data_IF_859581629160
#
_entry.id   IF_859581629160
#
_cell.length_a   1.000
_cell.length_b   1.000
_cell.length_c   1.000
_cell.angle_alpha   90.00
_cell.angle_beta   90.00
_cell.angle_gamma   90.00
#
_symmetry.space_group_name_H-M   'P 1'
#
loop_
_entity.id
_entity.type
_entity.pdbx_description
1 polymer ?
#
# COMPACT_ATOMS: atom_id res chain seq x y z
N UNK A 1 -24.65 -21.16 -4.50
CA UNK A 1 -24.69 -21.41 -6.51
C UNK A 1 -23.58 -22.52 -6.87
N UNK A 2 -24.34 -23.38 -7.81
CA UNK A 2 -23.43 -24.56 -8.16
C UNK A 2 -21.91 -24.03 -9.16
N UNK A 3 -21.05 -24.43 -9.28
CA UNK A 3 -19.67 -24.18 -9.40
C UNK A 3 -19.92 -24.02 -11.27
N UNK A 4 -21.06 -24.88 -11.44
CA UNK A 4 -21.40 -25.51 -12.93
C UNK A 4 -22.10 -23.84 -13.51
N UNK A 5 -23.35 -23.40 -12.37
CA UNK A 5 -23.89 -22.73 -13.39
C UNK A 5 -23.36 -21.13 -12.69
N UNK A 6 -22.13 -21.17 -12.04
CA UNK A 6 -21.24 -19.99 -12.07
C UNK A 6 -20.51 -19.88 -12.99
N UNK A 7 -19.69 -20.80 -13.51
CA UNK A 7 -19.08 -21.02 -14.89
C UNK A 7 -19.58 -20.54 -15.99
N UNK A 8 -20.85 -20.91 -16.27
CA UNK A 8 -21.85 -21.12 -17.24
C UNK A 8 -22.98 -19.42 -17.46
N UNK A 9 -22.72 -18.69 -15.83
CA UNK A 9 -22.79 -17.63 -16.19
C UNK A 9 -22.04 -16.06 -16.37
N UNK A 10 -20.58 -16.86 -16.09
CA UNK A 10 -19.10 -16.08 -16.48
C UNK A 10 -19.21 -16.24 -18.03
N UNK A 11 -18.91 -17.56 -18.24
CA UNK A 11 -18.93 -17.64 -20.15
C UNK A 11 -20.00 -16.49 -20.68
N UNK A 12 -21.05 -16.94 -20.22
CA UNK A 12 -22.34 -15.99 -20.66
C UNK A 12 -22.04 -14.51 -20.64
N UNK A 13 -21.91 -13.86 -19.41
CA UNK A 13 -21.43 -12.25 -19.58
C UNK A 13 -19.98 -12.21 -20.49
N UNK A 14 -19.09 -12.96 -20.49
CA UNK A 14 -17.74 -12.80 -21.43
C UNK A 14 -18.01 -12.62 -22.79
N UNK A 15 -18.90 -13.88 -23.32
CA UNK A 15 -19.45 -13.57 -24.75
C UNK A 15 -20.13 -12.56 -24.72
N UNK A 16 -21.18 -12.28 -24.11
CA UNK A 16 -22.19 -11.24 -25.02
C UNK A 16 -21.50 -9.56 -24.50
N UNK A 17 -20.31 -9.41 -23.49
CA UNK A 17 -19.98 -8.48 -23.42
C UNK A 17 -19.00 -8.22 -24.70
N UNK A 18 -18.02 -9.19 -25.08
CA UNK A 18 -17.28 -9.62 -26.18
C UNK A 18 -17.72 -9.54 -27.31
N UNK A 19 -19.08 -9.56 -27.66
CA UNK A 19 -20.00 -9.32 -28.98
C UNK A 19 -20.59 -7.73 -28.89
N UNK A 20 -20.63 -7.48 -28.15
CA UNK A 20 -21.13 -5.87 -27.70
C UNK A 20 -20.10 -5.15 -28.49
N UNK A 21 -18.51 -5.19 -27.43
CA UNK A 21 -17.37 -4.51 -27.79
C UNK A 21 -17.25 -4.48 -28.94
N UNK A 22 -17.08 -5.81 -29.65
CA UNK A 22 -16.65 -6.15 -30.95
C UNK A 22 -18.01 -5.99 -32.02
N UNK A 23 -18.69 -5.46 -31.72
CA UNK A 23 -19.97 -5.45 -32.99
C UNK A 23 -19.81 -4.45 -33.38
N UNK A 24 -20.17 -4.61 -35.07
CA UNK A 24 -20.48 -3.70 -36.24
C UNK A 24 -21.64 -2.15 -35.89
N UNK A 25 -20.71 -0.77 -35.82
CA UNK A 25 -21.54 0.36 -35.91
C UNK A 25 -23.55 -0.01 -36.40
N UNK A 26 -23.13 -0.62 -37.36
CA UNK A 26 -23.93 -0.64 -38.26
C UNK A 26 -25.06 -2.04 -37.42
N UNK A 27 -24.72 -2.96 -36.90
CA UNK A 27 -25.36 -3.88 -35.90
C UNK A 27 -26.01 -3.28 -34.54
N UNK A 28 -25.01 -2.37 -33.61
CA UNK A 28 -24.93 -2.10 -32.62
C UNK A 28 -25.01 -0.43 -32.70
N UNK A 29 -25.74 0.58 -32.68
CA UNK A 29 -24.89 2.04 -32.48
C UNK A 29 -24.48 2.02 -31.17
N UNK A 30 -23.18 2.71 -31.55
CA UNK A 30 -21.96 2.91 -30.16
C UNK A 30 -22.00 3.45 -29.00
N UNK A 31 -23.01 4.46 -29.13
CA UNK A 31 -23.65 5.31 -27.70
C UNK A 31 -24.31 4.24 -26.81
N UNK A 32 -25.42 3.58 -27.53
CA UNK A 32 -25.77 2.37 -26.80
C UNK A 32 -25.27 1.21 -26.34
N UNK A 33 -23.93 0.77 -27.07
CA UNK A 33 -23.12 -0.10 -27.04
C UNK A 33 -22.30 0.29 -25.33
N UNK A 34 -21.68 1.80 -25.51
CA UNK A 34 -21.19 2.66 -24.37
C UNK A 34 -22.00 1.82 -22.89
N UNK A 35 -23.37 2.98 -23.32
CA UNK A 35 -24.07 2.64 -22.03
C UNK A 35 -24.72 1.31 -21.76
N UNK A 36 -24.60 0.12 -22.37
CA UNK A 36 -24.81 -0.87 -22.19
C UNK A 36 -23.18 -1.53 -20.81
N UNK A 37 -22.35 -1.24 -21.46
CA UNK A 37 -20.79 -1.57 -20.76
C UNK A 37 -20.51 -0.91 -19.70
N UNK A 38 -20.95 0.20 -19.69
CA UNK A 38 -21.41 1.08 -18.43
C UNK A 38 -22.19 0.76 -17.34
N UNK A 39 -23.25 0.56 -17.87
CA UNK A 39 -24.33 -0.45 -16.81
C UNK A 39 -23.83 -1.29 -16.27
N UNK A 40 -23.19 -2.49 -17.20
CA UNK A 40 -22.29 -3.80 -17.04
C UNK A 40 -21.17 -3.63 -15.55
N UNK A 41 -20.28 -2.66 -16.18
CA UNK A 41 -19.07 -2.56 -15.07
C UNK A 41 -19.41 -1.56 -13.84
N UNK A 42 -20.42 -1.15 -13.57
CA UNK A 42 -21.02 -0.30 -12.50
C UNK A 42 -21.86 -1.38 -11.38
N UNK A 43 -22.59 -2.72 -12.29
CA UNK A 43 -23.21 -3.35 -11.37
C UNK A 43 -21.75 -3.88 -10.96
N UNK A 44 -20.41 -4.51 -11.92
CA UNK A 44 -19.52 -5.58 -11.27
C UNK A 44 -18.73 -4.69 -10.32
N UNK A 45 -18.48 -3.61 -10.26
CA UNK A 45 -17.80 -2.67 -9.46
C UNK A 45 -18.01 -2.92 -7.94
N UNK A 46 -19.94 -3.17 -8.06
CA UNK A 46 -20.22 -3.44 -6.50
C UNK A 46 -19.99 -4.73 -5.96
N UNK A 47 -19.18 -5.57 -7.26
CA UNK A 47 -19.23 -6.79 -6.28
C UNK A 47 -17.92 -6.33 -5.27
N UNK A 48 -18.30 -7.55 -3.99
CA UNK A 48 -17.04 -7.58 -3.26
C UNK A 48 -15.80 -8.19 -4.21
N UNK A 49 -14.24 -7.80 -3.51
CA UNK A 49 -13.16 -7.72 -4.31
C UNK A 49 -12.94 -9.29 -4.45
N UNK A 50 -13.31 -10.16 -3.36
CA UNK A 50 -13.22 -11.50 -3.70
C UNK A 50 -14.35 -12.44 -4.82
N UNK A 51 -15.30 -11.92 -5.26
CA UNK A 51 -16.08 -12.39 -6.35
C UNK A 51 -16.05 -11.70 -7.64
N UNK A 52 -15.32 -10.25 -7.70
CA UNK A 52 -14.40 -9.99 -8.72
C UNK A 52 -13.40 -10.34 -9.02
N UNK A 53 -12.57 -10.93 -8.32
CA UNK A 53 -11.18 -12.00 -8.32
C UNK A 53 -11.52 -13.37 -9.02
N UNK A 54 -13.01 -13.97 -8.55
CA UNK A 54 -13.25 -14.91 -8.73
C UNK A 54 -14.12 -14.96 -10.07
N UNK A 55 -14.72 -13.65 -10.55
CA UNK A 55 -15.27 -13.57 -11.94
C UNK A 55 -13.93 -13.72 -13.29
N UNK A 56 -13.43 -12.66 -12.54
CA UNK A 56 -11.93 -12.56 -13.40
C UNK A 56 -11.10 -13.97 -13.80
N UNK A 57 -11.29 -14.58 -13.11
CA UNK A 57 -10.51 -16.04 -13.16
C UNK A 57 -11.63 -17.11 -13.85
N UNK A 58 -13.05 -16.90 -14.37
CA UNK A 58 -14.01 -17.64 -14.60
C UNK A 58 -13.98 -17.14 -15.93
N UNK A 59 -13.50 -16.10 -16.47
CA UNK A 59 -13.50 -15.31 -17.98
C UNK A 59 -11.98 -15.76 -18.64
N UNK A 60 -11.01 -15.64 -17.49
CA UNK A 60 -9.64 -16.11 -17.46
C UNK A 60 -9.92 -17.43 -18.67
N UNK A 61 -10.33 -18.75 -17.51
CA UNK A 61 -10.83 -19.97 -17.88
C UNK A 61 -12.16 -19.70 -19.02
N UNK A 62 -12.45 -19.29 -19.39
CA UNK A 62 -13.68 -19.10 -20.77
C UNK A 62 -12.44 -18.65 -21.90
N UNK A 63 -11.39 -18.12 -21.52
CA UNK A 63 -10.88 -17.60 -22.82
C UNK A 63 -9.87 -18.55 -23.10
N UNK A 64 -9.28 -19.56 -22.34
CA UNK A 64 -8.49 -20.41 -22.01
C UNK A 64 -9.37 -22.03 -23.18
N UNK A 65 -10.54 -21.70 -23.27
CA UNK A 65 -10.93 -22.82 -23.64
C UNK A 65 -11.39 -22.54 -25.22
N UNK A 66 -10.72 -21.33 -25.62
CA UNK A 66 -11.29 -20.56 -26.97
C UNK A 66 -9.80 -21.08 -27.88
N UNK A 67 -9.90 -21.21 -29.18
CA UNK A 67 -8.70 -20.78 -30.11
C UNK A 67 -7.61 -19.68 -30.15
N UNK A 68 -6.73 -19.99 -30.54
CA UNK A 68 -5.85 -18.54 -29.96
C UNK A 68 -6.47 -17.64 -30.94
N UNK A 69 -6.43 -16.41 -31.11
CA UNK A 69 -6.67 -15.40 -31.96
C UNK A 69 -7.74 -14.26 -31.42
N UNK A 70 -8.06 -13.56 -32.01
CA UNK A 70 -8.81 -12.27 -31.68
C UNK A 70 -9.91 -12.03 -30.75
N UNK A 71 -10.48 -12.90 -30.77
CA UNK A 71 -11.71 -13.59 -29.99
C UNK A 71 -11.32 -13.61 -28.41
N UNK A 72 -10.44 -14.74 -28.37
CA UNK A 72 -9.88 -14.98 -27.52
C UNK A 72 -8.86 -13.74 -26.37
N UNK A 73 -8.18 -12.88 -26.95
CA UNK A 73 -7.53 -11.84 -26.88
C UNK A 73 -8.84 -10.64 -26.37
N UNK A 74 -9.90 -10.62 -26.97
CA UNK A 74 -10.86 -9.95 -26.40
C UNK A 74 -11.29 -10.10 -25.00
N UNK A 75 -11.45 -11.26 -24.81
CA UNK A 75 -12.15 -11.84 -23.85
C UNK A 75 -10.84 -11.83 -22.90
N UNK A 76 -9.52 -11.64 -23.06
CA UNK A 76 -8.65 -11.50 -21.55
C UNK A 76 -8.68 -9.76 -21.57
N UNK A 77 -8.89 -8.81 -22.38
CA UNK A 77 -9.29 -7.91 -22.18
C UNK A 77 -10.58 -7.40 -20.96
N UNK A 78 -11.65 -8.29 -20.90
CA UNK A 78 -12.64 -8.35 -20.28
C UNK A 78 -11.88 -7.80 -18.38
N UNK A 79 -11.61 -8.34 -17.74
CA UNK A 79 -10.82 -8.11 -16.52
C UNK A 79 -10.34 -6.90 -16.02
N UNK A 80 -9.42 -6.54 -17.11
CA UNK A 80 -8.86 -4.96 -17.06
C UNK A 80 -10.24 -4.06 -16.80
N UNK A 81 -10.24 -3.68 -18.83
CA UNK A 81 -11.42 -2.95 -18.90
C UNK A 81 -12.61 -3.03 -18.15
N UNK A 82 -13.16 -4.28 -17.30
CA UNK A 82 -13.95 -3.57 -16.51
C UNK A 82 -13.70 -3.36 -14.61
N UNK A 83 -12.14 -3.31 -14.73
CA UNK A 83 -11.70 -3.32 -13.28
C UNK A 83 -11.84 -4.23 -12.18
N UNK A 84 -11.69 -5.84 -12.59
CA UNK A 84 -12.34 -7.02 -12.26
C UNK A 84 -11.03 -7.52 -11.16
N UNK A 85 -9.81 -6.89 -11.93
CA UNK A 85 -8.56 -7.14 -11.40
C UNK A 85 -7.94 -6.37 -10.82
N UNK A 86 -8.85 -5.27 -10.38
CA UNK A 86 -8.89 -3.68 -9.49
C UNK A 86 -8.78 -4.57 -7.68
N UNK A 87 -8.12 -4.74 -7.73
CA UNK A 87 -7.85 -5.22 -6.26
C UNK A 87 -6.98 -5.05 -5.52
N UNK A 88 -6.88 -4.03 -4.77
CA UNK A 88 -5.52 -3.02 -3.93
C UNK A 88 -5.45 -4.28 -2.78
N UNK A 89 -6.08 -5.08 -2.36
CA UNK A 89 -5.29 -5.77 -1.37
C UNK A 89 -4.53 -6.82 -1.66
N UNK A 90 -4.89 -7.19 -2.67
CA UNK A 90 -4.08 -8.08 -3.59
C UNK A 90 -3.18 -7.60 -3.84
N UNK A 91 -2.63 -6.36 -4.39
CA UNK A 91 -2.07 -6.14 -5.18
C UNK A 91 -0.74 -5.58 -3.93
N UNK A 92 -1.25 -5.27 -3.26
CA UNK A 92 -0.31 -4.84 -1.72
C UNK A 92 -0.02 -5.84 -0.98
N UNK A 93 -0.71 -7.20 -0.99
CA UNK A 93 0.00 -8.38 -0.88
C UNK A 93 0.76 -9.12 -1.73
N UNK A 94 0.95 -8.91 -2.63
CA UNK A 94 2.12 -9.72 -4.00
C UNK A 94 3.19 -8.62 -3.90
N UNK A 95 3.28 -6.99 -3.51
CA UNK A 95 4.35 -6.16 -3.29
C UNK A 95 4.67 -6.66 -2.03
N UNK A 96 3.78 -6.62 -0.74
CA UNK A 96 4.59 -6.70 0.44
C UNK A 96 5.68 -8.67 0.20
N UNK A 97 5.24 -9.54 -0.39
CA UNK A 97 5.90 -10.83 -0.49
C UNK A 97 7.09 -10.37 -1.53
N UNK A 98 6.80 -9.20 -2.31
CA UNK A 98 7.91 -8.75 -3.32
C UNK A 98 9.15 -8.81 -2.13
N UNK A 99 8.55 -7.48 -1.69
CA UNK A 99 9.69 -7.13 -0.58
C UNK A 99 10.13 -7.62 0.43
N UNK A 100 9.33 -8.66 1.25
CA UNK A 100 9.86 -9.27 2.39
C UNK A 100 11.68 -10.25 1.75
N UNK A 101 10.71 -10.59 0.40
CA UNK A 101 11.98 -12.08 -0.18
C UNK A 101 13.03 -10.84 -0.45
N UNK A 102 13.00 -9.71 -0.75
CA UNK A 102 14.01 -8.63 -0.92
C UNK A 102 14.94 -8.42 0.32
N UNK A 103 14.28 -8.08 1.16
CA UNK A 103 14.37 -7.66 2.71
C UNK A 103 15.22 -8.84 3.49
N UNK A 104 14.83 -10.09 3.13
CA UNK A 104 15.28 -11.17 4.07
C UNK A 104 16.66 -11.90 3.18
N UNK A 105 16.83 -11.61 1.98
CA UNK A 105 18.20 -11.46 0.83
C UNK A 105 18.92 -11.04 1.75
N UNK A 106 18.68 -9.35 1.59
CA UNK A 106 19.06 -8.25 1.86
C UNK A 106 20.16 -8.30 3.33
N UNK A 107 19.19 -8.91 4.31
CA UNK A 107 19.39 -8.87 5.97
C UNK A 107 20.21 -10.44 6.01
N UNK A 108 19.85 -11.49 5.41
CA UNK A 108 20.34 -13.03 6.13
C UNK A 108 21.37 -13.16 6.64
N UNK A 109 22.54 -12.39 6.20
CA UNK A 109 24.24 -12.59 6.05
C UNK A 109 24.89 -11.59 6.74
N UNK A 110 24.38 -10.38 7.26
CA UNK A 110 24.36 -9.37 8.11
C UNK A 110 24.54 -9.42 9.42
N UNK A 111 25.95 -8.97 9.60
CA UNK A 111 26.27 -9.18 11.43
C UNK A 111 25.13 -8.81 12.13
N UNK A 112 24.69 -9.67 12.84
CA UNK A 112 23.12 -9.07 13.51
C UNK A 112 23.02 -7.51 14.43
N UNK A 113 24.29 -7.38 15.62
CA UNK A 113 25.10 -6.63 15.88
C UNK A 113 25.02 -5.01 14.83
N UNK A 114 24.72 -5.07 14.06
CA UNK A 114 25.57 -3.87 12.83
C UNK A 114 24.03 -2.76 13.57
N UNK A 115 24.83 -1.44 13.36
CA UNK A 115 23.88 -0.81 13.92
C UNK A 115 23.39 -0.06 12.35
N UNK A 116 21.59 0.89 12.79
CA UNK A 116 20.61 0.59 11.76
C UNK A 116 21.11 2.34 11.97
N UNK A 117 21.68 3.10 10.78
CA UNK A 117 21.81 5.00 11.50
C UNK A 117 20.41 5.51 11.45
N UNK A 118 19.74 4.76 10.44
CA UNK A 118 17.99 5.57 10.22
C UNK A 118 16.99 5.21 11.65
N UNK A 119 17.37 4.27 12.48
CA UNK A 119 16.82 4.21 13.19
C UNK A 119 17.64 3.98 14.74
N UNK A 120 17.95 5.47 15.01
CA UNK A 120 18.61 5.27 16.51
C UNK A 120 18.47 4.41 17.51
N UNK A 121 20.07 3.80 17.74
CA UNK A 121 19.96 3.18 19.00
C UNK A 121 19.16 1.46 18.45
N UNK A 122 19.01 0.97 17.19
CA UNK A 122 18.91 -0.07 16.40
C UNK A 122 20.00 -0.75 15.99
N UNK A 123 19.93 -1.76 15.94
CA UNK A 123 21.02 -2.67 15.37
C UNK A 123 19.92 -3.74 14.36
N UNK A 124 20.81 -4.09 13.45
CA UNK A 124 19.77 -5.24 12.17
C UNK A 124 19.16 -6.18 12.99
N UNK A 125 19.65 -6.89 14.31
CA UNK A 125 18.95 -7.77 15.29
C UNK A 125 17.54 -7.07 15.61
N UNK A 126 17.69 -5.60 16.14
CA UNK A 126 15.89 -5.15 16.32
C UNK A 126 15.73 -4.43 15.45
N UNK A 127 16.00 -4.30 13.83
CA UNK A 127 15.49 -3.90 12.89
C UNK A 127 14.44 -4.88 12.69
N UNK A 128 15.20 -6.28 12.68
CA UNK A 128 14.49 -7.62 11.56
C UNK A 128 13.70 -8.00 12.69
N UNK A 129 13.42 -8.06 14.19
CA UNK A 129 12.69 -8.69 15.29
C UNK A 129 11.83 -7.68 15.34
N UNK A 130 11.63 -6.23 14.90
CA UNK A 130 10.36 -5.27 14.96
C UNK A 130 9.60 -5.57 13.70
N UNK A 131 10.15 -5.82 12.31
CA UNK A 131 9.66 -6.17 11.24
C UNK A 131 8.89 -7.59 11.49
N UNK A 132 9.56 -8.35 11.94
CA UNK A 132 8.62 -9.83 12.35
C UNK A 132 8.09 -10.02 13.29
N UNK A 133 7.85 -9.35 14.19
CA UNK A 133 7.06 -8.71 15.33
C UNK A 133 5.55 -7.99 14.62
N UNK A 134 5.91 -6.59 13.67
CA UNK A 134 4.54 -6.23 13.22
C UNK A 134 3.86 -7.58 12.33
N UNK A 135 4.88 -8.08 11.30
CA UNK A 135 3.75 -9.34 10.82
C UNK A 135 3.13 -10.21 11.44
N UNK A 136 3.43 -11.17 12.75
CA UNK A 136 2.66 -11.45 13.57
C UNK A 136 1.51 -10.93 14.46
N UNK A 137 1.94 -9.68 14.88
CA UNK A 137 0.78 -8.82 15.11
C UNK A 137 -0.23 -8.55 14.30
N UNK A 138 -0.03 -7.76 13.04
CA UNK A 138 -1.19 -7.67 12.16
C UNK A 138 -2.09 -8.93 11.72
N UNK A 139 -1.00 -10.18 11.79
CA UNK A 139 -1.68 -11.50 11.25
C UNK A 139 -2.95 -11.75 12.49
N UNK A 140 -2.48 -11.69 13.69
CA UNK A 140 -3.17 -11.91 14.63
C UNK A 140 -4.45 -10.84 14.95
N UNK A 141 -4.15 -9.90 14.99
CA UNK A 141 -5.29 -8.38 14.64
C UNK A 141 -6.85 -9.29 13.57
N UNK A 142 -6.09 -9.85 12.53
CA UNK A 142 -6.59 -9.87 11.19
C UNK A 142 -7.83 -11.02 11.34
N UNK A 143 -6.65 -12.07 12.08
CA UNK A 143 -7.00 -13.76 12.00
C UNK A 143 -7.98 -13.80 12.66
N UNK A 144 -7.99 -12.71 14.32
CA UNK A 144 -9.16 -12.69 14.96
C UNK A 144 -10.08 -11.72 14.70
N UNK A 145 -9.99 -11.14 14.04
CA UNK A 145 -10.66 -9.71 13.32
C UNK A 145 -10.85 -8.81 14.68
N UNK A 146 -10.21 -8.59 15.62
CA UNK A 146 -10.02 -7.70 16.59
C UNK A 146 -10.94 -6.76 16.68
N UNK A 147 -11.58 -7.08 17.39
CA UNK A 147 -12.91 -5.53 17.92
C UNK A 147 -12.33 -4.48 18.65
N UNK A 148 -10.88 -4.30 19.84
CA UNK A 148 -10.61 -3.28 20.07
C UNK A 148 -8.48 -3.65 20.24
N UNK A 149 -8.20 -2.64 20.80
CA UNK A 149 -6.54 -2.74 20.67
C UNK A 149 -6.56 -4.06 20.94
N UNK A 150 -5.36 -4.53 20.81
CA UNK A 150 -4.50 -5.83 20.94
C UNK A 150 -2.87 -5.21 21.07
N UNK A 151 -2.02 -5.14 21.96
CA UNK A 151 -0.64 -4.83 21.89
C UNK A 151 0.24 -5.80 21.61
N UNK A 152 0.95 -5.47 20.54
CA UNK A 152 2.14 -6.32 20.30
C UNK A 152 2.80 -7.44 21.26
N UNK A 153 2.93 -6.96 22.43
CA UNK A 153 3.54 -7.68 23.48
C UNK A 153 3.03 -8.73 24.06
N UNK A 154 1.25 -8.74 23.98
CA UNK A 154 0.64 -9.97 24.02
C UNK A 154 0.15 -10.55 23.48
N UNK A 155 1.04 -10.98 22.01
CA UNK A 155 1.00 -11.98 20.73
C UNK A 155 2.16 -12.66 20.82
N UNK A 156 1.83 -13.79 21.30
CA UNK A 156 2.90 -15.15 21.21
C UNK A 156 3.72 -15.05 19.76
N UNK A 157 4.89 -14.54 20.08
CA UNK A 157 5.70 -14.16 18.57
C UNK A 157 6.88 -15.41 18.40
N UNK A 158 7.05 -16.41 19.36
CA UNK A 158 7.98 -17.57 19.14
C UNK A 158 9.23 -17.36 18.00
N UNK A 159 9.79 -16.17 19.05
CA UNK A 159 11.05 -15.37 18.74
C UNK A 159 12.16 -16.22 18.97
N UNK A 160 13.22 -16.77 18.68
CA UNK A 160 14.38 -17.78 18.46
C UNK A 160 15.50 -16.79 19.24
N UNK A 161 15.89 -17.46 20.26
CA UNK A 161 17.11 -17.61 20.70
C UNK A 161 17.92 -16.70 20.68
N UNK A 162 18.76 -17.04 19.16
CA UNK A 162 19.83 -16.61 18.53
C UNK A 162 18.98 -15.47 17.37
N UNK A 163 19.74 -14.02 17.40
CA UNK A 163 19.41 -13.15 15.96
C UNK A 163 19.80 -13.93 15.16
N UNK A 164 20.62 -14.54 14.70
CA UNK A 164 20.73 -14.86 12.92
C UNK A 164 19.76 -15.70 12.86
N UNK A 165 18.74 -16.44 13.34
CA UNK A 165 18.20 -17.37 13.08
C UNK A 165 16.59 -16.07 12.81
N UNK A 166 16.54 -14.69 12.69
CA UNK A 166 15.33 -13.68 12.88
C UNK A 166 15.37 -13.60 11.53
N UNK A 167 16.23 -13.96 10.81
CA UNK A 167 15.73 -13.23 9.15
C UNK A 167 14.84 -14.84 8.73
N UNK A 168 14.58 -16.12 8.65
CA UNK A 168 14.11 -16.82 8.93
C UNK A 168 12.74 -16.57 9.40
N UNK A 169 12.52 -16.40 10.43
CA UNK A 169 11.61 -16.25 11.61
C UNK A 169 10.77 -15.13 11.29
N UNK A 170 11.09 -14.42 10.24
CA UNK A 170 10.65 -13.17 9.66
C UNK A 170 9.82 -13.47 8.40
N UNK A 171 10.42 -14.52 7.46
CA UNK A 171 10.19 -15.23 6.23
C UNK A 171 8.77 -16.07 6.61
N UNK A 172 8.53 -16.34 7.67
CA UNK A 172 7.91 -18.05 7.84
C UNK A 172 6.36 -16.63 8.19
N UNK A 173 6.76 -16.14 9.15
CA UNK A 173 6.09 -15.04 9.88
C UNK A 173 4.92 -14.62 8.19
N UNK A 174 5.77 -13.63 7.66
CA UNK A 174 5.29 -13.02 6.47
C UNK A 174 4.39 -14.05 5.65
N UNK A 175 5.20 -15.21 5.42
CA UNK A 175 4.03 -15.91 4.82
C UNK A 175 3.32 -16.42 5.01
N UNK A 176 2.83 -16.72 6.42
CA UNK A 176 1.46 -16.68 7.75
C UNK A 176 0.84 -15.42 7.40
N UNK A 177 0.87 -14.60 7.59
CA UNK A 177 0.47 -13.36 7.63
C UNK A 177 -0.21 -13.01 6.15
N UNK A 178 0.47 -13.07 5.05
CA UNK A 178 0.03 -12.50 3.81
C UNK A 178 -1.08 -14.10 3.36
N UNK A 179 -1.09 -15.14 3.57
CA UNK A 179 -2.02 -16.44 3.64
C UNK A 179 -3.25 -15.83 4.37
N UNK A 180 -2.94 -15.31 5.64
CA UNK A 180 -4.42 -14.64 6.35
C UNK A 180 -4.97 -13.51 5.85
N UNK A 181 -4.58 -12.84 5.69
CA UNK A 181 -4.57 -11.58 4.47
C UNK A 181 -5.38 -11.85 3.41
N UNK A 182 -4.95 -12.63 2.08
CA UNK A 182 -5.72 -12.88 1.28
C UNK A 182 -6.57 -14.12 1.49
N UNK A 183 -7.06 -14.37 2.66
CA UNK A 183 -8.22 -15.52 2.99
C UNK A 183 -9.25 -14.54 3.51
N UNK A 184 -9.10 -13.11 3.82
CA UNK A 184 -10.52 -12.28 4.79
C UNK A 184 -10.60 -11.91 3.86
N UNK A 185 -12.05 -10.81 4.03
CA UNK A 185 -12.95 -10.27 3.32
C UNK A 185 -12.42 -8.73 3.63
N UNK A 186 -11.68 -7.58 2.91
CA UNK A 186 -11.04 -6.79 2.80
C UNK A 186 -12.24 -5.23 3.88
N UNK A 187 -13.31 -5.44 3.26
CA UNK A 187 -14.52 -4.52 3.90
C UNK A 187 -15.16 -5.50 5.27
N UNK A 188 -14.53 -6.39 5.98
CA UNK A 188 -14.63 -6.92 7.03
C UNK A 188 -14.53 -5.87 8.14
N UNK A 189 -15.22 -5.58 9.23
CA UNK A 189 -14.87 -4.67 10.06
C UNK A 189 -14.36 -4.85 11.23
N UNK A 190 -12.96 -4.32 11.34
CA UNK A 190 -12.26 -4.58 12.67
C UNK A 190 -11.69 -3.80 13.40
N UNK A 191 -10.82 -3.33 14.04
CA UNK A 191 -10.25 -2.51 14.76
C UNK A 191 -9.16 -1.99 14.43
N UNK A 192 -8.63 -0.99 14.32
CA UNK A 192 -7.60 -0.56 13.54
C UNK A 192 -6.83 0.34 14.23
N UNK A 193 -5.73 0.89 14.13
CA UNK A 193 -5.21 1.97 14.66
C UNK A 193 -4.56 3.35 13.64
N UNK A 194 -5.59 3.31 12.92
CA UNK A 194 -5.97 4.32 11.67
C UNK A 194 -7.57 4.47 11.42
N UNK A 195 -7.49 5.08 10.19
CA UNK A 195 -8.55 5.80 9.60
C UNK A 195 -9.72 4.83 9.24
N UNK A 196 -9.25 4.38 8.87
CA UNK A 196 -10.00 2.52 7.94
C UNK A 196 -10.09 1.80 9.12
N UNK A 197 -11.23 1.24 10.09
CA UNK A 197 -11.51 0.66 10.60
C UNK A 197 -12.23 -1.09 10.16
N UNK A 198 -11.09 -1.64 8.74
CA UNK A 198 -11.56 -2.78 7.95
C UNK A 198 -10.49 -3.51 7.65
N UNK A 199 -10.27 -4.84 7.69
CA UNK A 199 -9.60 -5.39 7.12
C UNK A 199 -8.03 -4.41 6.00
N UNK A 200 -8.79 -4.16 5.49
CA UNK A 200 -7.87 -3.53 4.30
C UNK A 200 -7.00 -2.25 4.49
N UNK A 201 -7.12 -1.62 6.02
CA UNK A 201 -5.97 -0.70 5.97
C UNK A 201 -4.79 -1.64 6.65
N UNK A 202 -4.70 -2.96 6.97
CA UNK A 202 -3.75 -3.66 7.04
C UNK A 202 -2.61 -4.26 6.19
N UNK A 203 -3.05 -4.45 5.08
CA UNK A 203 -2.40 -4.77 3.73
C UNK A 203 -1.21 -3.76 3.40
N UNK A 204 -2.56 -2.73 3.02
CA UNK A 204 -1.70 -0.69 3.16
C UNK A 204 -0.87 -0.54 4.00
N UNK A 205 -1.08 -0.97 5.35
CA UNK A 205 -0.08 -0.18 6.17
C UNK A 205 1.05 -1.31 6.36
N UNK A 206 0.79 -2.82 6.36
CA UNK A 206 1.83 -3.91 6.42
C UNK A 206 2.90 -3.21 4.99
N UNK A 207 2.18 -2.99 3.89
CA UNK A 207 3.25 -2.59 2.46
C UNK A 207 4.22 -1.35 3.06
N UNK A 208 4.25 -0.42 3.79
CA UNK A 208 4.40 0.93 4.09
C UNK A 208 5.60 0.58 5.32
N UNK A 209 5.14 -0.69 6.03
CA UNK A 209 6.34 -1.28 7.10
C UNK A 209 7.21 -1.81 6.50
N UNK A 210 7.51 -2.69 5.51
CA UNK A 210 7.62 -3.49 4.70
C UNK A 210 8.78 -2.43 3.36
N UNK A 211 8.28 -1.27 2.92
CA UNK A 211 8.93 -0.42 2.11
C UNK A 211 10.10 0.84 2.81
N UNK A 212 9.29 1.12 4.64
CA UNK A 212 9.97 2.13 5.08
C UNK A 212 11.90 1.46 5.62
N UNK A 213 11.24 0.35 6.15
CA UNK A 213 12.12 -0.98 6.82
C UNK A 213 13.15 -1.87 5.76
N UNK A 214 12.85 -2.03 4.75
CA UNK A 214 13.76 -2.30 3.36
C UNK A 214 14.64 -0.91 3.28
N UNK A 215 14.04 0.00 3.43
CA UNK A 215 14.88 1.61 3.02
C UNK A 215 15.96 1.59 4.50
N UNK A 216 15.63 1.44 5.47
CA UNK A 216 16.42 1.23 6.34
C UNK A 216 17.19 0.03 6.60
N UNK A 217 17.06 -0.80 6.30
CA UNK A 217 18.31 -1.72 5.74
C UNK A 217 19.37 -1.42 4.48
N UNK A 218 18.53 -0.73 3.73
CA UNK A 218 19.47 -0.41 2.77
C UNK A 218 20.51 0.62 3.00
N UNK A 219 20.06 1.53 3.67
CA UNK A 219 20.65 2.72 4.31
C UNK A 219 22.03 2.31 5.14
N UNK A 220 21.25 1.25 6.43
CA UNK A 220 22.65 0.66 6.97
C UNK A 220 23.45 -0.08 5.93
N UNK A 221 23.31 -0.70 4.83
CA UNK A 221 24.60 -0.91 4.35
C UNK A 221 25.37 -0.36 3.00
N UNK A 222 24.80 0.94 3.24
CA UNK A 222 25.19 2.39 2.44
C UNK A 222 24.66 2.22 1.10
N UNK A 223 23.84 1.32 0.28
CA UNK A 223 23.34 1.57 -0.61
C UNK A 223 22.14 2.28 -0.74
N UNK A 224 21.48 2.80 -2.17
CA UNK A 224 20.66 4.02 -2.42
C UNK A 224 19.16 3.15 -2.77
N UNK A 225 18.14 3.33 -1.70
CA UNK A 225 16.90 2.43 -1.66
C UNK A 225 16.46 3.51 -3.28
N UNK A 226 15.60 2.43 -3.26
CA UNK A 226 14.81 2.65 -4.95
C UNK A 226 13.06 2.92 -4.46
N UNK A 227 12.18 3.27 -4.50
CA UNK A 227 11.00 2.95 -4.45
C UNK A 227 10.54 3.78 -5.90
N UNK A 228 9.37 2.74 -5.95
CA UNK A 228 8.83 2.90 -7.29
C UNK A 228 7.63 4.25 -7.05
N UNK A 229 7.56 5.34 -8.06
CA UNK A 229 6.55 6.68 -7.79
C UNK A 229 5.95 6.41 -7.22
N UNK A 230 4.61 5.37 -7.80
CA UNK A 230 3.32 4.71 -7.45
C UNK A 230 3.61 4.42 -6.22
N UNK A 231 4.19 3.69 -5.92
CA UNK A 231 4.04 3.13 -4.67
C UNK A 231 4.58 4.20 -3.29
N UNK A 232 5.71 5.32 -3.46
CA UNK A 232 5.80 6.26 -2.94
C UNK A 232 5.23 7.27 -2.44
N UNK A 233 4.07 7.84 -3.63
CA UNK A 233 2.62 8.41 -3.43
C UNK A 233 2.04 7.86 -2.71
N UNK A 234 1.92 6.69 -2.78
CA UNK A 234 0.60 6.13 -1.88
C UNK A 234 1.16 6.12 -0.29
N UNK A 235 1.97 5.94 -0.20
CA UNK A 235 2.53 5.72 1.02
C UNK A 235 2.81 7.04 1.51
N UNK A 236 3.02 8.10 0.93
CA UNK A 236 3.05 9.77 1.39
C UNK A 236 1.86 10.12 1.89
N UNK A 237 0.47 9.53 1.19
CA UNK A 237 -1.24 9.98 1.33
C UNK A 237 -1.00 8.85 2.14
N UNK A 238 -1.09 7.59 2.79
CA UNK A 238 -1.18 6.48 3.42
C UNK A 238 -0.30 6.97 5.09
N UNK A 239 0.54 7.94 4.88
CA UNK A 239 1.32 8.58 6.14
C UNK A 239 0.29 9.71 6.78
N UNK A 240 0.02 10.54 6.13
CA UNK A 240 -1.06 11.87 5.66
C UNK A 240 -2.34 11.31 6.32
N UNK A 241 -2.91 10.19 6.08
CA UNK A 241 -4.45 9.99 6.39
C UNK A 241 -4.52 9.29 7.31
N UNK A 242 -3.43 8.79 8.03
CA UNK A 242 -2.91 7.72 9.38
C UNK A 242 -2.56 8.76 10.36
N UNK A 243 -1.70 10.11 10.35
CA UNK A 243 -1.32 10.84 11.37
C UNK A 243 -2.12 11.35 12.42
N UNK A 244 -3.55 11.72 12.03
CA UNK A 244 -4.18 11.93 13.21
C UNK A 244 -4.29 10.92 14.25
N UNK A 245 -4.12 9.48 13.76
CA UNK A 245 -4.71 8.82 14.54
C UNK A 245 -2.98 8.35 15.57
N UNK A 246 -2.09 9.03 14.92
CA UNK A 246 -0.90 8.35 16.01
C UNK A 246 -0.61 9.27 17.31
N UNK A 247 -1.27 9.50 18.07
CA UNK A 247 -1.14 10.40 19.44
C UNK A 247 0.31 11.34 19.10
N UNK A 248 1.13 10.11 19.69
CA UNK A 248 2.61 10.82 19.58
C UNK A 248 3.07 11.92 18.50
N UNK A 249 2.68 11.65 17.24
CA UNK A 249 2.56 12.58 15.97
C UNK A 249 1.72 13.86 16.03
N UNK A 250 -0.05 13.85 16.31
CA UNK A 250 -0.94 14.58 15.87
C UNK A 250 -0.89 15.52 17.66
N UNK A 251 -0.15 15.19 18.67
CA UNK A 251 -0.17 15.78 19.74
C UNK A 251 0.96 17.11 19.28
N UNK A 252 2.06 17.14 18.97
CA UNK A 252 3.14 17.79 18.35
C UNK A 252 2.41 18.85 17.35
N UNK A 253 2.30 18.41 16.44
CA UNK A 253 1.27 18.53 15.37
C UNK A 253 0.55 19.17 15.41
N UNK A 254 -0.39 19.70 16.51
CA UNK A 254 -1.27 20.35 16.89
C UNK A 254 -0.84 21.80 17.82
N UNK A 255 0.51 21.29 18.16
CA UNK A 255 1.06 22.50 19.20
C UNK A 255 2.40 23.33 18.18
N UNK A 256 1.97 22.92 17.37
CA UNK A 256 2.76 24.15 15.86
C UNK A 256 1.98 25.12 16.02
N UNK A 257 3.07 26.40 15.82
CA UNK A 257 1.95 27.40 15.26
C UNK A 257 1.60 27.22 13.74
N UNK A 258 0.90 27.98 13.33
CA UNK A 258 -0.24 28.26 12.19
C UNK A 258 0.89 28.17 10.80
N UNK A 259 1.18 27.03 9.99
CA UNK A 259 1.69 26.63 8.76
C UNK A 259 0.92 25.64 7.66
N UNK A 260 1.56 25.59 6.89
CA UNK A 260 2.07 24.86 5.46
C UNK A 260 3.20 24.29 5.04
N UNK A 261 3.10 23.18 4.07
CA UNK A 261 4.08 22.46 3.74
C UNK A 261 3.80 22.14 2.67
N UNK A 262 4.20 22.10 1.49
CA UNK A 262 4.38 21.91 -0.08
C UNK A 262 5.01 20.33 -0.21
N UNK A 263 4.79 19.35 -0.93
CA UNK A 263 6.05 18.03 -1.31
C UNK A 263 5.39 17.92 -2.21
N UNK A 264 6.32 18.10 -3.40
CA UNK A 264 6.12 18.32 -4.75
C UNK A 264 6.71 17.21 -5.48
N UNK A 265 6.33 15.79 -6.45
CA UNK A 265 6.98 14.95 -6.93
C UNK A 265 7.63 15.08 -7.94
N UNK A 266 8.93 15.47 -8.57
CA UNK A 266 9.43 15.57 -9.81
C UNK A 266 9.32 14.64 -10.62
N UNK A 267 9.15 13.47 -10.34
CA UNK A 267 8.76 12.43 -11.43
C UNK A 267 7.57 12.11 -11.89
N UNK A 268 6.51 12.18 -11.03
CA UNK A 268 4.81 12.20 -11.25
C UNK A 268 4.30 12.93 -11.51
N UNK A 269 4.93 14.43 -10.80
CA UNK A 269 3.61 16.09 -10.92
C UNK A 269 3.18 15.81 -9.68
N UNK A 270 2.74 14.96 -9.14
CA UNK A 270 1.82 14.43 -8.05
C UNK A 270 2.49 16.13 -6.46
N UNK A 271 1.40 16.42 -6.06
CA UNK A 271 1.66 17.43 -4.96
C UNK A 271 0.54 17.66 -4.14
N UNK A 272 1.07 17.28 -2.51
CA UNK A 272 0.40 17.36 -1.41
C UNK A 272 0.80 18.70 -0.86
N UNK A 273 -0.51 19.47 -0.36
CA UNK A 273 -0.49 20.46 0.41
C UNK A 273 -1.03 20.22 1.69
N UNK A 274 -0.17 20.32 2.98
CA UNK A 274 -0.60 19.94 4.31
C UNK A 274 -0.41 21.02 5.15
N UNK A 275 -1.26 21.16 5.52
CA UNK A 275 -1.68 22.49 7.02
C UNK A 275 -2.04 22.19 8.53
N UNK A 276 -1.21 22.69 9.35
CA UNK A 276 -0.79 22.53 10.94
C UNK A 276 -1.19 23.89 11.21
N UNK A 277 -1.26 23.77 12.86
CA UNK A 277 -1.39 24.68 13.74
C UNK A 277 -2.78 24.64 14.38
N UNK A 278 -3.17 26.01 14.74
CA UNK A 278 -4.44 26.17 15.53
C UNK A 278 -5.77 25.34 14.62
N UNK A 279 -5.91 25.73 13.48
CA UNK A 279 -6.76 25.42 12.96
C UNK A 279 -6.91 23.63 12.83
N UNK A 280 -6.02 23.26 13.10
CA UNK A 280 -6.08 21.40 13.01
C UNK A 280 -4.79 20.58 11.92
N UNK A 281 -5.01 19.89 11.91
CA UNK A 281 -3.73 19.27 10.47
C UNK A 281 -5.13 18.98 9.71
N UNK A 282 -4.78 19.17 8.29
CA UNK A 282 -5.40 18.77 6.83
C UNK A 282 -4.22 18.89 5.57
N UNK A 283 -4.78 17.81 4.73
CA UNK A 283 -3.51 17.98 3.65
C UNK A 283 -4.62 17.64 2.40
N UNK A 284 -4.45 18.29 1.37
CA UNK A 284 -4.94 17.88 -0.45
C UNK A 284 -4.16 17.46 -1.28
N UNK A 285 -4.39 16.61 -2.52
CA UNK A 285 -3.39 16.69 -3.43
C UNK A 285 -3.54 17.74 -3.96
N UNK A 286 -2.94 18.79 -3.73
CA UNK A 286 -2.85 20.12 -4.70
C UNK A 286 -1.57 21.30 -4.32
N UNK A 287 -1.71 21.92 -5.57
CA UNK A 287 -0.23 22.28 -5.71
C UNK A 287 -0.55 24.04 -4.65
N UNK A 288 -0.95 23.95 -3.91
CA UNK A 288 -1.57 25.23 -3.53
C UNK A 288 -0.52 25.99 -3.01
N UNK A 289 -0.01 27.39 -2.72
CA UNK A 289 0.64 27.98 -2.03
C UNK A 289 0.87 27.75 -0.59
N UNK A 290 2.27 27.33 -0.21
CA UNK A 290 2.20 26.76 0.84
C UNK A 290 3.00 27.49 1.63
N UNK A 291 3.30 28.07 3.08
CA UNK A 291 4.85 28.91 4.02
C UNK A 291 6.12 28.04 3.32
N UNK A 292 6.26 26.75 3.45
CA UNK A 292 7.41 26.04 3.20
C UNK A 292 7.46 25.33 1.68
N UNK A 293 8.03 24.69 1.07
CA UNK A 293 7.84 23.43 0.04
C UNK A 293 9.02 23.19 -0.49
N UNK A 294 8.89 21.63 -0.78
CA UNK A 294 10.03 20.80 -0.77
C UNK A 294 9.93 19.88 -2.22
N UNK A 295 10.80 20.22 -3.12
CA UNK A 295 10.68 19.34 -4.22
C UNK A 295 11.75 18.13 -3.74
N UNK A 296 11.65 16.95 -4.70
CA UNK A 296 12.11 16.15 -4.95
C UNK A 296 11.56 14.57 -5.53
N UNK A 297 12.20 13.39 -6.11
CA UNK A 297 11.13 12.26 -6.07
C UNK A 297 10.68 11.58 -5.16
N UNK A 298 9.36 10.98 -5.70
CA UNK A 298 8.66 10.58 -4.82
C UNK A 298 9.14 9.63 -3.78
N UNK A 299 9.82 8.79 -4.26
CA UNK A 299 10.46 7.90 -3.20
C UNK A 299 11.19 8.78 -2.07
N UNK A 300 12.25 9.89 -2.47
CA UNK A 300 13.00 10.58 -1.87
C UNK A 300 11.84 11.70 -0.88
N UNK A 301 11.10 12.06 -1.40
CA UNK A 301 9.84 12.59 -0.28
C UNK A 301 8.92 11.79 0.74
N UNK A 302 9.08 10.62 0.55
CA UNK A 302 8.28 9.29 1.12
C UNK A 302 9.51 9.12 2.58
N UNK A 303 10.91 9.15 2.03
CA UNK A 303 11.98 9.09 3.01
C UNK A 303 12.27 10.25 4.17
N UNK A 304 11.65 11.23 3.54
CA UNK A 304 11.89 12.40 4.10
C UNK A 304 11.35 12.11 5.13
N UNK A 305 9.70 12.03 4.44
CA UNK A 305 8.64 12.27 5.90
C UNK A 305 8.68 11.13 6.62
N UNK A 306 8.81 10.25 6.67
CA UNK A 306 9.66 9.03 7.55
C UNK A 306 10.97 9.59 7.97
N UNK A 307 11.78 10.59 8.25
CA UNK A 307 12.43 10.93 8.73
C UNK A 307 13.98 9.72 8.39
N UNK A 308 14.02 9.24 7.28
CA UNK A 308 15.23 8.51 6.99
C UNK A 308 16.13 9.50 6.17
N UNK A 309 15.78 10.16 5.57
CA UNK A 309 16.78 11.48 4.49
C UNK A 309 16.22 12.28 5.48
N UNK A 310 17.29 13.36 5.23
CA UNK A 310 17.44 14.57 6.16
C UNK A 310 17.63 15.81 4.68
N UNK A 311 16.36 16.69 5.04
CA UNK A 311 15.72 17.94 4.52
C UNK A 311 17.23 19.00 3.85
N UNK A 312 18.60 18.61 4.59
CA UNK A 312 19.92 19.13 4.09
C UNK A 312 20.71 18.55 3.05
N UNK A 313 19.95 17.30 2.49
CA UNK A 313 20.71 16.57 1.11
C UNK A 313 20.42 17.55 0.08
N UNK A 314 21.29 17.00 -0.84
CA UNK A 314 21.32 18.04 -2.41
C UNK A 314 20.47 17.43 -3.18
N UNK A 315 19.32 16.59 -2.36
CA UNK A 315 18.30 15.63 -3.38
C UNK A 315 17.04 16.54 -3.32
N UNK A 316 16.93 17.39 -2.43
CA UNK A 316 16.25 18.10 -1.68
C UNK A 316 16.22 19.82 -2.61
N UNK A 317 14.82 20.18 -3.27
CA UNK A 317 14.78 21.76 -4.09
C UNK A 317 13.55 22.29 -2.74
N UNK A 318 14.12 22.93 -1.74
CA UNK A 318 13.78 23.62 -0.92
C UNK A 318 13.40 25.40 -0.90
N UNK A 319 12.15 25.45 -0.94
CA UNK A 319 11.77 27.25 -1.07
C UNK A 319 10.73 27.25 0.26
N UNK A 320 10.58 28.52 0.48
CA UNK A 320 9.76 29.02 1.91
C UNK A 320 10.50 29.01 2.43
N UNK A 321 9.44 29.27 3.91
CA UNK A 321 10.38 29.28 5.49
C UNK A 321 10.94 28.11 5.82
N UNK A 322 11.94 27.86 5.65
CA UNK A 322 12.70 26.58 6.65
C UNK A 322 12.26 26.11 7.54
N UNK A 323 12.20 27.51 8.92
CA UNK A 323 11.55 27.03 9.75
C UNK A 323 10.44 26.31 10.20
N UNK A 324 9.69 26.77 9.16
CA UNK A 324 8.00 25.19 9.05
C UNK A 324 8.25 24.68 8.62
N UNK A 325 9.08 24.06 7.89
CA UNK A 325 9.42 22.94 7.18
C UNK A 325 10.50 22.02 8.28
N UNK A 326 10.88 22.64 9.12
CA UNK A 326 11.98 22.15 10.40
C UNK A 326 10.88 21.97 11.31
N UNK A 327 9.47 22.08 11.58
CA UNK A 327 9.12 22.24 12.67
C UNK A 327 8.28 21.08 12.65
N UNK A 328 7.39 21.10 11.42
CA UNK A 328 6.95 19.79 10.31
C UNK A 328 7.61 18.73 11.04
N UNK A 329 8.79 18.33 10.33
CA UNK A 329 9.70 17.15 10.16
C UNK A 329 10.38 17.00 11.77
N UNK A 330 10.56 17.80 12.42
CA UNK A 330 10.54 17.46 14.02
C UNK A 330 9.13 16.86 14.42
N UNK A 331 8.45 17.29 14.43
CA UNK A 331 6.98 16.78 15.04
C UNK A 331 6.59 15.83 14.45
N UNK A 332 7.03 15.24 13.12
CA UNK A 332 6.36 14.15 12.56
C UNK A 332 7.77 12.72 12.59
N UNK A 333 8.52 13.42 13.81
CA UNK A 333 9.38 12.38 13.42
C UNK A 333 9.05 10.83 14.25
N UNK A 334 9.72 9.63 13.56
CA UNK A 334 9.69 8.65 13.82
C UNK A 334 10.60 7.84 14.37
#
# INVERSE_FOLDING_TARGET
>A
MSDALLNALAEALADLVTTIDTCDDDVLDPDTAVKWLETTGYLLDRLPPADRRTLALLVRRAAARQPEGAWRDDLLRIPEGFGLDDDQHELYCDVIEQLEKRFVETVRDVDPATPVPSCPGWTFADLVRHHGTTHRWMEHLVRTRAAERVWSRDVPLELPEDPAAYPQWLARGAEVTLRTLRGVDPETPMWSHGADQRVRFYPRRLLFEAVVHLADAELALGLDPRIAAGTAADGIEEFLENLPYYTWIAEPVAALAQGSVRLTATDTGAAWTIGFGEDGFSWTKSEREASAAVEATAGDLLLLVYGRLRADEARFGISGDRAVLDAWLAATAF
#
